data_IF_175497179650
#
_entry.id   IF_175497179650
#
_cell.length_a   1.000
_cell.length_b   1.000
_cell.length_c   1.000
_cell.angle_alpha   90.00
_cell.angle_beta   90.00
_cell.angle_gamma   90.00
#
_symmetry.space_group_name_H-M   'P 1'
#
loop_
_entity.id
_entity.type
_entity.pdbx_description
1 polymer ?
#
# COMPACT_ATOMS: atom_id res chain seq x y z
N UNK A 1 -12.79 1.40 6.03
CA UNK A 1 -11.68 1.78 6.03
C UNK A 1 -10.84 1.74 7.30
N UNK A 2 -10.01 0.61 7.34
CA UNK A 2 -9.08 0.82 8.61
C UNK A 2 -8.68 1.65 9.28
N UNK A 3 -8.91 2.01 10.42
CA UNK A 3 -8.57 3.03 10.40
C UNK A 3 -6.75 2.75 10.90
N UNK A 4 -5.77 3.56 10.95
CA UNK A 4 -4.28 4.37 11.14
C UNK A 4 -3.61 3.56 11.85
N UNK A 5 -4.46 3.46 13.30
CA UNK A 5 -4.30 2.29 14.22
C UNK A 5 -4.22 0.57 13.81
N UNK A 6 -5.80 0.43 13.07
CA UNK A 6 -5.62 -0.88 12.70
C UNK A 6 -4.76 -1.33 11.98
N UNK A 7 -4.40 -0.58 10.84
CA UNK A 7 -3.05 -1.40 10.26
C UNK A 7 -1.98 -1.28 10.66
N UNK A 8 -1.51 -0.19 11.76
CA UNK A 8 -0.55 -0.52 12.65
C UNK A 8 0.16 -1.77 13.23
N UNK A 9 -1.35 -2.33 13.69
CA UNK A 9 -1.58 -3.63 14.26
C UNK A 9 -1.36 -4.48 13.57
N UNK A 10 -2.21 -4.44 12.07
CA UNK A 10 -1.83 -5.75 10.94
C UNK A 10 -0.64 -5.71 10.42
N UNK A 11 0.14 -4.48 10.64
CA UNK A 11 1.52 -4.52 10.21
C UNK A 11 2.30 -5.15 10.70
N UNK A 12 2.29 -4.90 12.26
CA UNK A 12 3.02 -5.00 13.07
C UNK A 12 2.73 -6.95 13.31
N UNK A 13 1.76 -7.49 13.50
CA UNK A 13 1.61 -8.98 13.36
C UNK A 13 2.26 -9.65 11.88
N UNK A 14 1.82 -8.91 11.08
CA UNK A 14 2.77 -9.14 9.58
C UNK A 14 4.29 -9.39 10.06
N UNK A 15 5.09 -8.50 10.35
CA UNK A 15 5.94 -8.34 10.66
C UNK A 15 6.38 -9.44 11.87
N UNK A 16 6.30 -9.93 12.88
CA UNK A 16 5.85 -10.37 13.95
C UNK A 16 5.64 -12.11 13.12
N UNK A 17 4.77 -12.06 12.54
CA UNK A 17 4.37 -13.66 11.87
C UNK A 17 5.20 -14.28 10.65
N UNK A 18 5.44 -13.08 9.47
CA UNK A 18 5.75 -13.83 8.80
C UNK A 18 7.38 -13.42 8.42
N UNK A 19 7.99 -12.13 9.15
CA UNK A 19 9.45 -11.95 9.08
C UNK A 19 10.05 -11.87 10.53
N UNK A 20 9.28 -12.64 11.54
CA UNK A 20 9.73 -12.77 13.09
C UNK A 20 10.57 -11.55 13.34
N UNK A 21 9.97 -10.45 12.70
CA UNK A 21 10.46 -8.87 13.54
C UNK A 21 9.46 -8.47 14.54
N UNK A 22 10.52 -7.99 15.83
CA UNK A 22 9.14 -7.83 16.97
C UNK A 22 9.61 -6.45 16.72
N UNK A 23 8.54 -5.38 16.75
CA UNK A 23 8.96 -4.05 16.75
C UNK A 23 7.95 -3.30 18.29
N UNK A 24 8.39 -2.92 19.23
CA UNK A 24 7.95 -2.77 20.50
C UNK A 24 6.95 -1.01 20.18
N UNK A 25 7.23 -0.53 19.45
CA UNK A 25 7.11 0.90 19.18
C UNK A 25 6.30 1.20 17.92
N UNK A 26 5.29 2.06 17.19
CA UNK A 26 5.16 2.07 16.23
C UNK A 26 5.62 3.13 15.40
N UNK A 27 6.68 4.13 16.70
CA UNK A 27 7.54 5.10 15.43
C UNK A 27 9.05 4.73 15.68
N UNK A 28 9.32 3.58 16.23
CA UNK A 28 10.77 2.99 16.21
C UNK A 28 10.98 3.05 14.77
N UNK A 29 12.12 3.64 14.51
CA UNK A 29 13.09 3.49 12.81
C UNK A 29 13.25 2.22 12.99
N UNK A 30 12.84 1.64 11.82
CA UNK A 30 12.79 0.31 11.28
C UNK A 30 14.29 0.15 10.67
N UNK A 31 14.59 1.24 10.23
CA UNK A 31 15.82 1.15 9.03
C UNK A 31 16.93 1.51 9.90
N UNK A 32 16.87 2.45 10.84
CA UNK A 32 18.21 2.73 12.23
C UNK A 32 18.44 1.35 13.08
N UNK A 33 19.98 1.01 13.24
CA UNK A 33 20.29 0.08 13.70
C UNK A 33 19.72 -1.38 13.08
N UNK A 34 19.55 -1.38 11.65
CA UNK A 34 19.26 -2.05 11.10
C UNK A 34 18.24 -3.50 11.47
N UNK A 35 16.98 -2.83 12.09
CA UNK A 35 15.84 -3.18 12.01
C UNK A 35 15.67 -4.19 10.93
N UNK A 36 15.03 -3.34 10.34
CA UNK A 36 15.01 -4.18 8.92
C UNK A 36 16.39 -3.92 7.94
N UNK A 37 16.70 -4.72 7.47
CA UNK A 37 17.71 -5.11 6.78
C UNK A 37 16.87 -4.71 4.93
N UNK A 38 17.68 -4.73 3.98
CA UNK A 38 17.17 -3.88 2.53
C UNK A 38 16.46 -5.46 1.76
N UNK A 39 16.61 -6.76 2.27
CA UNK A 39 16.15 -7.66 1.78
C UNK A 39 14.41 -8.16 2.54
N UNK A 40 14.45 -7.44 3.69
CA UNK A 40 13.70 -7.87 4.51
C UNK A 40 12.52 -6.82 4.53
N UNK A 41 13.06 -5.51 4.22
CA UNK A 41 12.30 -4.71 3.79
C UNK A 41 11.47 -5.14 2.43
N UNK A 42 12.36 -5.58 0.89
CA UNK A 42 11.01 -5.88 0.49
C UNK A 42 10.61 -6.96 0.11
N UNK A 43 10.95 -8.35 0.93
CA UNK A 43 9.75 -9.07 1.95
C UNK A 43 8.75 -8.01 2.31
N UNK A 44 9.00 -7.58 2.84
CA UNK A 44 7.64 -6.47 3.69
C UNK A 44 6.63 -5.89 2.80
N UNK A 45 7.77 -5.27 1.64
CA UNK A 45 6.72 -4.85 0.47
C UNK A 45 5.60 -5.53 -0.22
N UNK A 46 6.40 -6.60 -0.49
CA UNK A 46 5.85 -7.49 -0.95
C UNK A 46 4.33 -8.39 -0.28
N UNK A 47 4.94 -8.72 1.55
CA UNK A 47 3.37 -9.18 2.15
C UNK A 47 1.78 -7.91 1.87
N UNK A 48 3.13 -6.79 1.61
CA UNK A 48 1.90 -5.51 2.18
C UNK A 48 1.07 -5.88 0.88
N UNK A 49 1.78 -5.99 -0.70
CA UNK A 49 0.97 -5.53 -1.90
C UNK A 49 -0.15 -7.03 -1.97
N UNK A 50 0.46 -8.30 -1.03
CA UNK A 50 -0.56 -9.58 -1.16
C UNK A 50 -1.48 -9.29 -0.13
N UNK A 51 -1.54 -8.65 1.15
CA UNK A 51 -2.20 -8.78 1.91
C UNK A 51 -3.48 -7.35 1.68
N UNK A 52 -3.15 -6.39 1.03
CA UNK A 52 -4.24 -5.46 0.86
C UNK A 52 -4.51 -5.09 -0.60
N UNK A 53 -3.61 -6.05 -1.07
CA UNK A 53 -4.34 -6.20 -2.96
C UNK A 53 -3.84 -5.23 -3.54
N UNK A 54 -2.32 -4.59 -3.48
CA UNK A 54 -1.73 -3.22 -3.13
C UNK A 54 -0.87 -3.48 -4.71
N UNK A 55 -0.49 -2.19 -5.02
CA UNK A 55 0.81 -2.33 -5.72
C UNK A 55 1.70 -0.82 -5.32
N UNK A 56 3.30 -0.75 -5.12
CA UNK A 56 3.83 -0.08 -4.61
C UNK A 56 4.73 -0.34 -5.62
N UNK A 57 5.01 0.62 -6.46
CA UNK A 57 5.87 0.39 -7.64
C UNK A 57 7.65 1.64 -7.02
N UNK A 58 8.58 0.88 -6.73
CA UNK A 58 9.83 1.25 -5.79
C UNK A 58 10.18 2.67 -6.60
N UNK A 59 9.77 3.28 -7.15
CA UNK A 59 9.74 4.36 -8.05
C UNK A 59 9.15 5.72 -7.36
N UNK A 60 8.21 4.84 -6.58
CA UNK A 60 7.54 6.06 -5.80
C UNK A 60 7.40 6.04 -4.62
N UNK A 61 8.74 5.17 -3.57
CA UNK A 61 8.81 5.05 -2.36
C UNK A 61 9.50 5.40 -2.14
N UNK A 62 9.52 6.58 -1.37
CA UNK A 62 10.34 7.02 -0.46
C UNK A 62 10.65 6.56 0.91
N UNK A 63 11.79 6.89 1.22
CA UNK A 63 12.63 6.20 2.33
C UNK A 63 11.77 6.63 3.44
N UNK A 64 11.62 7.66 3.70
CA UNK A 64 10.26 8.10 5.06
C UNK A 64 9.28 7.09 5.08
N UNK A 65 8.97 6.82 3.64
CA UNK A 65 7.55 6.00 3.90
C UNK A 65 7.62 4.60 4.57
N UNK A 66 8.97 4.08 5.08
CA UNK A 66 9.24 2.69 5.18
C UNK A 66 10.02 2.99 6.22
N UNK A 67 10.14 3.72 6.85
CA UNK A 67 10.97 4.19 8.14
C UNK A 67 10.28 4.00 9.29
N UNK A 68 8.65 3.71 9.78
CA UNK A 68 8.02 3.39 11.02
C UNK A 68 7.17 2.85 10.64
N UNK A 69 5.94 2.04 11.74
CA UNK A 69 5.18 1.54 10.97
C UNK A 69 3.96 2.30 10.53
N UNK A 70 3.68 3.23 11.59
CA UNK A 70 2.74 4.61 10.92
C UNK A 70 3.10 5.35 9.93
N UNK A 71 4.31 5.64 9.32
CA UNK A 71 4.96 5.86 7.88
C UNK A 71 4.13 4.71 6.95
N UNK A 72 4.49 3.60 6.91
CA UNK A 72 3.62 2.38 6.70
C UNK A 72 2.68 2.02 6.56
N UNK A 73 1.84 2.76 7.51
CA UNK A 73 0.13 2.50 7.81
C UNK A 73 -0.21 3.87 7.03
N UNK A 74 0.70 4.80 6.89
CA UNK A 74 -0.08 5.98 5.85
C UNK A 74 0.30 5.81 4.34
N UNK A 75 1.16 5.05 4.54
CA UNK A 75 1.32 4.54 2.88
C UNK A 75 0.28 3.68 2.11
N UNK A 76 0.23 2.85 2.75
CA UNK A 76 -0.89 1.89 3.05
C UNK A 76 -2.44 2.51 2.45
N UNK A 77 -2.79 3.38 3.30
CA UNK A 77 -3.93 3.84 3.01
C UNK A 77 -3.88 5.02 2.24
N UNK A 78 -3.06 5.70 2.10
CA UNK A 78 -2.75 6.30 0.52
C UNK A 78 -2.83 5.80 -0.52
N UNK A 79 -2.22 4.61 -0.54
CA UNK A 79 -2.75 3.65 -1.90
C UNK A 79 -3.79 2.93 -1.71
N UNK A 80 -4.84 2.66 -0.58
CA UNK A 80 -6.13 2.11 -1.08
C UNK A 80 -6.74 3.21 -1.68
N UNK A 81 -6.94 4.53 -1.37
CA UNK A 81 -7.49 5.65 -1.25
C UNK A 81 -7.71 6.04 -2.95
N UNK A 82 -6.23 6.04 -3.11
CA UNK A 82 -5.82 6.19 -4.59
C UNK A 82 -6.07 4.64 -6.21
N UNK A 83 -5.84 3.68 -5.72
CA UNK A 83 -6.72 2.33 -6.05
C UNK A 83 -8.41 2.56 -6.24
N UNK A 84 -8.83 3.24 -5.49
CA UNK A 84 -10.62 3.36 -5.48
C UNK A 84 -10.57 4.24 -6.28
N UNK A 85 -9.84 5.51 -6.35
CA UNK A 85 -10.63 6.60 -7.54
C UNK A 85 -10.40 6.20 -8.71
N UNK A 86 -9.22 5.12 -9.18
CA UNK A 86 -9.25 4.97 -10.53
C UNK A 86 -9.99 3.76 -11.07
N UNK A 87 -10.64 3.10 -9.91
CA UNK A 87 -11.84 2.14 -10.20
C UNK A 87 -12.83 2.85 -10.47
N UNK A 88 -13.41 4.15 -9.86
CA UNK A 88 -14.69 5.08 -10.25
C UNK A 88 -14.29 5.39 -11.46
N UNK A 89 -13.32 5.79 -12.27
CA UNK A 89 -12.47 6.64 -13.67
C UNK A 89 -13.19 5.04 -14.66
N UNK A 90 -12.63 4.05 -14.58
CA UNK A 90 -12.93 2.96 -15.60
C UNK A 90 -14.16 2.38 -16.19
N UNK A 91 -15.52 3.04 -15.22
CA UNK A 91 -16.91 2.25 -15.44
C UNK A 91 -17.56 3.45 -16.09
N UNK A 92 -16.96 4.85 -16.39
CA UNK A 92 -17.54 6.19 -17.52
C UNK A 92 -16.19 6.21 -18.71
N UNK A 93 -16.44 4.64 -19.69
CA UNK A 93 -16.17 4.58 -21.04
C UNK A 93 -18.04 4.72 -21.49
N UNK A 94 -17.52 6.25 -22.35
CA UNK A 94 -18.46 6.66 -23.48
C UNK A 94 -18.94 5.56 -24.70
N UNK A 95 -20.73 4.62 -23.53
CA UNK A 95 -21.22 3.69 -24.59
C UNK A 95 -21.36 5.40 -26.06
N UNK A 96 -20.97 5.89 -27.00
CA UNK A 96 -21.61 5.97 -27.77
C UNK A 96 -22.06 4.73 -28.76
N UNK A 97 -23.41 5.03 -28.93
CA UNK A 97 -24.41 4.49 -29.86
C UNK A 97 -23.94 4.91 -31.34
N UNK A 98 -23.00 4.05 -32.21
CA UNK A 98 -22.90 4.36 -33.25
C UNK A 98 -23.86 4.71 -33.64
N UNK A 99 -25.32 5.45 -33.64
CA UNK A 99 -25.45 6.19 -34.96
C UNK A 99 -25.13 6.44 -35.37
N UNK A 100 -24.57 5.97 -36.91
CA UNK A 100 -24.26 7.02 -38.19
C UNK A 100 -25.50 6.73 -38.80
N UNK A 101 -26.58 7.27 -38.55
CA UNK A 101 -28.11 7.40 -39.44
C UNK A 101 -27.44 8.71 -39.77
N UNK A 102 -26.49 9.42 -41.21
CA UNK A 102 -27.44 9.84 -42.90
C UNK A 102 -27.70 8.46 -43.70
N UNK A 103 -28.52 8.12 -43.77
CA UNK A 103 -29.51 8.64 -44.53
C UNK A 103 -29.53 9.21 -45.90
N UNK A 104 -30.14 8.70 -46.81
CA UNK A 104 -30.57 8.68 -48.00
C UNK A 104 -29.44 8.49 -49.23
#
# INVERSE_FOLDING_TARGET
MLSENDLVDEIRALLSEKLLVEVESPDTDLLEGGILDSLTLVQLLVLLEERFELKFPMHELEIENLRSLHSIARLVASQEDSARAREIETDQAPSEPYIAMERI
#
